data_IF_407860589823
#
_entry.id   IF_407860589823
#
_cell.length_a   1.000
_cell.length_b   1.000
_cell.length_c   1.000
_cell.angle_alpha   90.00
_cell.angle_beta   90.00
_cell.angle_gamma   90.00
#
_symmetry.space_group_name_H-M   'P 1'
#
loop_
_entity.id
_entity.type
_entity.pdbx_description
1 polymer ?
#
# COMPACT_ATOMS: atom_id res chain seq x y z
N UNK A 1 0.93 -4.95 14.26
CA UNK A 1 0.61 -5.17 12.95
C UNK A 1 -0.44 -5.09 12.10
N UNK A 2 -0.90 -4.81 11.19
CA UNK A 2 -2.01 -5.35 10.43
C UNK A 2 -1.51 -5.67 9.62
N UNK A 3 -2.06 -6.46 8.77
CA UNK A 3 -2.10 -7.25 7.00
C UNK A 3 -2.79 -6.35 6.10
N UNK A 4 -2.86 -6.22 4.81
CA UNK A 4 -3.13 -5.37 4.11
C UNK A 4 -3.12 -6.20 2.67
N UNK A 5 -4.56 -6.06 2.36
CA UNK A 5 -5.01 -7.31 1.21
C UNK A 5 -5.87 -6.48 0.11
N UNK A 6 -5.47 -6.88 -0.94
CA UNK A 6 -5.77 -6.48 -1.87
C UNK A 6 -7.32 -6.56 -2.18
N UNK A 7 -8.23 -5.53 -2.21
CA UNK A 7 -9.76 -5.43 -2.11
C UNK A 7 -10.51 -6.17 -3.56
N UNK A 8 -12.01 -6.13 -3.80
CA UNK A 8 -12.57 -6.54 -4.88
C UNK A 8 -12.10 -5.62 -5.93
N UNK A 9 -12.00 -4.15 -5.63
CA UNK A 9 -11.85 -3.39 -7.17
C UNK A 9 -9.78 -2.74 -7.19
N UNK A 10 -9.00 -3.69 -7.17
CA UNK A 10 -7.98 -3.87 -6.92
C UNK A 10 -7.64 -3.97 -8.13
N UNK A 11 -6.73 -3.57 -9.51
CA UNK A 11 -6.66 -3.68 -10.39
C UNK A 11 -5.85 -4.95 -11.18
N UNK A 12 -5.21 -5.51 -10.62
CA UNK A 12 -4.93 -6.84 -10.57
C UNK A 12 -5.98 -8.02 -10.03
N UNK A 13 -7.54 -7.76 -9.46
CA UNK A 13 -8.24 -8.74 -9.12
C UNK A 13 -7.90 -8.45 -7.28
N UNK A 14 -9.08 -9.48 -6.32
CA UNK A 14 -9.22 -9.56 -5.51
C UNK A 14 -7.95 -10.40 -4.71
N UNK A 15 -7.33 -10.25 -3.97
CA UNK A 15 -6.24 -11.06 -3.11
C UNK A 15 -7.22 -11.81 -1.82
N UNK A 16 -6.97 -12.78 -1.51
CA UNK A 16 -7.40 -14.18 -0.44
C UNK A 16 -5.76 -14.02 0.60
N UNK A 17 -4.91 -13.67 0.57
CA UNK A 17 -3.73 -13.58 0.96
C UNK A 17 -3.61 -12.02 1.18
N UNK A 18 -2.40 -11.79 2.07
CA UNK A 18 -1.95 -10.23 2.47
C UNK A 18 -1.03 -10.30 1.20
N UNK A 19 -0.84 -8.85 0.52
CA UNK A 19 -0.04 -8.12 -0.63
C UNK A 19 1.23 -7.77 0.29
N UNK A 20 0.97 -6.93 1.64
CA UNK A 20 1.98 -6.22 2.30
C UNK A 20 1.73 -6.52 4.02
N UNK A 21 2.28 -6.20 4.94
CA UNK A 21 2.00 -5.83 6.14
C UNK A 21 2.59 -4.38 6.73
N UNK A 22 1.89 -3.83 7.72
CA UNK A 22 2.02 -2.13 8.49
C UNK A 22 2.71 -2.91 9.63
N UNK A 23 4.05 -2.68 10.12
CA UNK A 23 4.44 -2.59 11.67
C UNK A 23 4.21 -1.53 11.73
N UNK A 24 4.97 -1.49 13.42
CA UNK A 24 4.43 -0.79 14.54
C UNK A 24 5.34 0.62 14.46
N UNK A 25 6.13 1.01 13.23
CA UNK A 25 7.41 1.86 12.82
C UNK A 25 6.57 2.55 11.98
N UNK A 26 5.24 2.17 11.54
CA UNK A 26 4.68 2.69 10.09
C UNK A 26 5.15 2.66 8.61
N UNK A 27 5.77 1.58 8.93
CA UNK A 27 6.28 0.99 7.54
C UNK A 27 5.93 -0.31 7.00
N UNK A 28 5.80 -0.57 5.54
CA UNK A 28 5.02 -1.39 5.07
C UNK A 28 5.18 -2.21 4.09
N UNK A 29 5.94 -3.52 4.26
CA UNK A 29 6.64 -4.68 3.99
C UNK A 29 5.58 -5.60 3.28
N UNK A 30 6.41 -5.88 1.99
CA UNK A 30 6.11 -7.17 1.02
C UNK A 30 6.09 -8.08 1.87
N UNK A 31 5.07 -8.86 1.86
CA UNK A 31 4.78 -10.44 2.43
C UNK A 31 5.19 -11.43 1.84
N UNK A 32 5.30 -13.15 1.85
CA UNK A 32 5.88 -13.50 1.27
C UNK A 32 4.60 -14.50 -0.01
N UNK A 33 3.35 -13.60 0.35
CA UNK A 33 2.40 -13.82 -0.79
C UNK A 33 2.22 -12.90 -1.67
N UNK A 34 3.14 -12.01 -1.45
CA UNK A 34 3.15 -10.68 -2.64
C UNK A 34 3.32 -10.62 -4.07
N UNK A 35 3.09 -10.44 -5.30
CA UNK A 35 2.92 -10.94 -6.40
C UNK A 35 4.33 -10.48 -7.07
N UNK A 36 4.82 -9.83 -6.55
CA UNK A 36 6.79 -9.40 -6.87
C UNK A 36 7.68 -10.09 -5.94
N UNK A 37 6.97 -11.03 -4.65
CA UNK A 37 7.79 -11.59 -3.87
C UNK A 37 8.40 -11.49 -2.57
N UNK A 38 8.75 -11.39 -1.54
CA UNK A 38 8.96 -10.99 -0.63
C UNK A 38 10.38 -9.91 -0.12
N UNK A 39 9.99 -9.10 0.62
CA UNK A 39 11.29 -7.77 1.13
C UNK A 39 10.97 -7.69 2.43
N UNK A 40 12.29 -8.08 2.93
CA UNK A 40 12.78 -7.34 4.38
C UNK A 40 12.75 -5.98 4.47
N UNK A 41 12.92 -5.11 3.71
CA UNK A 41 12.79 -3.59 3.33
C UNK A 41 11.24 -3.08 3.03
N UNK A 42 10.97 -2.19 3.42
CA UNK A 42 9.58 -1.77 3.46
C UNK A 42 9.74 -0.79 1.82
N UNK A 43 8.51 -1.27 1.48
CA UNK A 43 8.29 -0.98 0.05
C UNK A 43 7.64 0.51 0.28
N UNK A 44 6.85 0.57 1.52
CA UNK A 44 5.73 2.22 1.46
C UNK A 44 6.28 2.42 3.17
N UNK A 45 5.61 3.96 3.44
CA UNK A 45 5.51 4.95 4.77
C UNK A 45 4.08 5.17 4.66
N UNK A 46 3.79 5.18 5.83
CA UNK A 46 2.31 5.71 6.32
C UNK A 46 3.09 7.18 7.25
N UNK A 47 2.82 8.07 7.10
CA UNK A 47 3.33 9.39 7.73
C UNK A 47 1.80 9.70 8.62
N UNK A 48 2.20 11.36 9.09
CA UNK A 48 1.29 11.95 10.01
C UNK A 48 -0.06 12.36 9.36
N UNK A 49 0.13 12.52 8.05
CA UNK A 49 -0.96 13.16 7.39
C UNK A 49 -2.18 11.92 6.51
N UNK A 50 -1.95 10.62 6.99
CA UNK A 50 -2.98 9.27 6.87
C UNK A 50 -2.72 9.16 5.41
N UNK A 51 -1.65 9.69 4.19
CA UNK A 51 -0.75 9.05 3.31
C UNK A 51 0.16 8.24 3.10
N UNK A 52 0.53 7.85 2.45
CA UNK A 52 1.32 6.55 1.83
C UNK A 52 2.20 6.43 1.37
N UNK A 53 3.63 6.98 1.40
CA UNK A 53 4.68 7.03 0.22
C UNK A 53 5.38 6.05 0.26
N UNK A 54 6.23 6.24 -1.08
CA UNK A 54 7.43 5.27 -1.32
C UNK A 54 8.70 5.44 -0.37
N UNK A 55 9.24 4.47 -0.28
CA UNK A 55 10.12 4.42 0.51
C UNK A 55 11.84 4.68 -0.27
N UNK A 56 12.94 4.68 0.18
CA UNK A 56 13.61 4.27 -1.12
C UNK A 56 14.16 3.25 -1.79
N UNK A 57 13.81 2.02 -0.60
CA UNK A 57 13.53 0.67 -1.10
C UNK A 57 12.52 0.02 -2.16
N UNK A 58 11.44 1.12 -2.63
CA UNK A 58 10.33 0.81 -3.19
C UNK A 58 10.86 0.38 -4.56
N UNK A 59 10.80 -0.70 -5.70
CA UNK A 59 11.42 -0.82 -6.73
C UNK A 59 10.95 0.26 -8.36
N UNK A 60 9.90 1.13 -7.91
CA UNK A 60 9.71 2.36 -8.93
C UNK A 60 10.68 3.23 -8.17
N UNK A 61 11.38 3.10 -7.43
CA UNK A 61 12.79 4.77 -6.47
C UNK A 61 11.30 5.18 -5.71
N UNK A 62 12.06 6.16 -5.24
CA UNK A 62 11.49 7.16 -3.92
C UNK A 62 10.62 8.08 -5.03
N UNK A 63 9.65 8.82 -4.00
CA UNK A 63 8.61 9.74 -4.02
C UNK A 63 8.16 10.66 -2.60
N UNK A 64 8.87 12.03 -2.94
CA UNK A 64 7.98 12.59 -2.12
C UNK A 64 6.41 13.05 -2.55
N UNK A 65 5.59 12.52 -3.39
CA UNK A 65 4.22 12.67 -3.20
C UNK A 65 3.87 11.00 -3.12
N UNK A 66 2.15 11.14 -2.05
CA UNK A 66 1.63 10.13 -1.86
C UNK A 66 1.28 9.09 -2.71
N UNK A 67 1.26 7.68 -3.15
CA UNK A 67 0.98 6.75 -4.10
C UNK A 67 -0.59 6.70 -3.45
N UNK A 68 -0.65 6.87 -1.95
CA UNK A 68 -2.34 6.38 -1.77
C UNK A 68 -2.32 7.04 -0.26
N UNK A 69 -3.86 7.02 -0.17
CA UNK A 69 -4.25 7.76 0.98
C UNK A 69 -5.18 6.30 2.03
N UNK A 70 -5.24 6.49 3.40
CA UNK A 70 -5.85 6.21 4.11
C UNK A 70 -7.24 6.35 4.51
N UNK A 71 -8.56 6.66 3.85
CA UNK A 71 -10.04 6.86 4.16
C UNK A 71 -10.81 6.75 5.22
N UNK A 72 -11.58 7.64 5.88
CA UNK A 72 -12.34 7.12 6.82
C UNK A 72 -12.83 6.02 7.02
N UNK A 73 -13.38 5.52 5.92
CA UNK A 73 -13.64 4.42 5.89
C UNK A 73 -12.51 2.84 6.47
N UNK A 74 -11.37 3.52 6.87
CA UNK A 74 -9.79 2.56 7.23
C UNK A 74 -9.39 1.51 5.65
N UNK A 75 -10.20 2.26 4.54
CA UNK A 75 -9.07 1.12 3.07
C UNK A 75 -8.38 2.48 2.82
N UNK A 76 -7.28 1.60 1.84
CA UNK A 76 -6.57 2.21 0.77
C UNK A 76 -6.67 2.81 -0.29
N UNK A 77 -6.45 3.72 -0.98
CA UNK A 77 -6.97 4.57 -2.06
C UNK A 77 -6.00 5.16 -3.09
N UNK A 78 -5.79 5.29 -4.43
CA UNK A 78 -5.05 5.51 -4.81
C UNK A 78 -5.20 7.28 -4.62
N UNK A 79 -4.00 8.00 -4.56
CA UNK A 79 -3.88 9.38 -4.29
C UNK A 79 -3.88 9.82 -5.76
N UNK A 80 -3.95 10.88 -6.05
CA UNK A 80 -3.70 12.00 -7.25
C UNK A 80 -2.10 11.86 -7.98
N UNK A 81 -1.61 11.48 -7.20
CA UNK A 81 0.13 11.20 -7.88
C UNK A 81 0.32 9.69 -7.87
N UNK A 82 -0.68 8.90 -8.08
CA UNK A 82 -0.17 7.58 -8.11
C UNK A 82 0.03 7.58 -9.50
N UNK A 83 1.07 6.45 -9.55
CA UNK A 83 1.60 6.51 -11.15
C UNK A 83 0.96 5.85 -12.42
N UNK A 84 -0.21 4.78 -11.74
CA UNK A 84 -1.58 4.31 -12.28
C UNK A 84 -2.72 5.62 -12.45
N UNK A 85 -2.69 6.62 -12.13
CA UNK A 85 -3.50 7.64 -11.65
C UNK A 85 -4.28 7.68 -10.43
N UNK A 86 -5.31 8.56 -10.17
CA UNK A 86 -6.27 8.48 -9.23
C UNK A 86 -7.05 7.03 -8.67
N UNK A 87 -8.21 6.96 -8.04
CA UNK A 87 -8.79 5.98 -8.14
C UNK A 87 -9.64 6.44 -7.02
N UNK A 88 -11.06 6.26 -7.32
CA UNK A 88 -12.43 6.34 -6.41
C UNK A 88 -12.89 5.18 -5.66
N UNK A 89 -11.97 3.97 -6.01
CA UNK A 89 -12.52 2.77 -5.48
C UNK A 89 -11.58 2.46 -4.57
N UNK A 90 -11.62 1.31 -3.45
CA UNK A 90 -10.33 0.93 -2.79
C UNK A 90 -9.33 -0.03 -3.24
N UNK A 91 -7.97 0.27 -3.43
CA UNK A 91 -7.17 -1.09 -3.93
C UNK A 91 -6.98 -2.11 -3.00
N UNK A 92 -7.10 -1.33 -1.76
CA UNK A 92 -6.53 -2.16 -0.56
C UNK A 92 -7.51 -1.85 0.61
N UNK A 93 -7.10 -2.98 1.60
CA UNK A 93 -8.22 -2.81 2.84
C UNK A 93 -7.20 -3.58 3.75
N UNK A 94 -7.18 -3.09 5.01
CA UNK A 94 -6.71 -4.14 6.32
C UNK A 94 -7.93 -5.28 6.75
N UNK A 95 -6.86 -6.71 7.16
CA UNK A 95 -7.62 -7.37 7.60
C UNK A 95 -6.91 -7.80 8.93
#
# INVERSE_FOLDING_TARGET
>A
MKKIFRSLNHPNGWGGLPDYEIKNDGKIYRTVTHPNGWSGLPDYEVRNDGKIYRTLSHSAGWSGLPDYEIRSDGKIYRSIHHSAGWGGLADYEFR
#
